data_IF_975121250055
#
_entry.id   IF_975121250055
#
_cell.length_a   1.000
_cell.length_b   1.000
_cell.length_c   1.000
_cell.angle_alpha   90.00
_cell.angle_beta   90.00
_cell.angle_gamma   90.00
#
_symmetry.space_group_name_H-M   'P 1'
#
loop_
_entity.id
_entity.type
_entity.pdbx_description
1 polymer ?
#
# COMPACT_ATOMS: atom_id res chain seq x y z
N UNK A 1 -14.00 -30.51 -0.13
CA UNK A 1 -15.32 -30.60 0.16
C UNK A 1 -16.08 -29.42 1.36
N UNK A 2 -16.02 -28.57 1.22
CA UNK A 2 -16.70 -27.65 2.08
C UNK A 2 -18.50 -27.46 2.77
N UNK A 3 -18.90 -27.89 3.91
CA UNK A 3 -19.87 -28.13 3.99
C UNK A 3 -20.19 -26.53 4.70
N UNK A 4 -20.67 -25.96 3.84
CA UNK A 4 -21.43 -24.66 4.92
C UNK A 4 -22.71 -24.60 5.69
N UNK A 5 -22.55 -24.22 7.10
CA UNK A 5 -23.48 -23.80 7.98
C UNK A 5 -23.86 -22.40 8.29
N UNK A 6 -25.20 -22.82 7.29
CA UNK A 6 -26.29 -21.35 7.38
C UNK A 6 -26.77 -21.24 9.13
N UNK A 7 -26.27 -20.25 9.67
CA UNK A 7 -27.19 -19.89 10.87
C UNK A 7 -28.61 -19.31 10.73
N UNK A 8 -29.78 -20.04 10.98
CA UNK A 8 -30.77 -19.54 11.57
C UNK A 8 -30.91 -18.70 12.42
N UNK A 9 -31.60 -17.42 12.40
CA UNK A 9 -32.28 -16.95 13.41
C UNK A 9 -32.54 -15.29 12.43
N UNK A 10 -33.95 -14.67 12.06
CA UNK A 10 -35.18 -14.72 13.11
C UNK A 10 -36.03 -14.04 12.16
N UNK A 11 -37.51 -15.04 12.41
CA UNK A 11 -38.20 -14.32 11.96
C UNK A 11 -39.82 -15.15 13.54
N UNK A 12 -39.15 -13.67 14.27
CA UNK A 12 -40.55 -13.79 15.54
C UNK A 12 -41.07 -12.36 15.74
N UNK A 13 -42.33 -12.27 14.34
CA UNK A 13 -43.30 -11.64 14.25
C UNK A 13 -44.39 -12.19 13.62
N UNK A 14 -45.07 -13.34 13.73
CA UNK A 14 -46.74 -12.70 13.01
C UNK A 14 -47.23 -14.19 13.49
N UNK A 15 -47.50 -14.19 15.07
CA UNK A 15 -48.32 -14.98 15.85
C UNK A 15 -49.34 -14.27 16.92
N UNK A 16 -50.67 -13.52 15.86
CA UNK A 16 -51.57 -13.09 16.66
C UNK A 16 -52.47 -12.62 15.64
N UNK A 17 -53.72 -13.96 15.23
CA UNK A 17 -54.82 -13.52 14.91
C UNK A 17 -55.38 -14.75 14.69
N UNK A 18 -56.08 -15.60 14.99
CA UNK A 18 -56.79 -16.58 15.21
C UNK A 18 -57.71 -17.12 15.99
N UNK A 19 -58.72 -16.61 16.46
CA UNK A 19 -59.53 -17.08 17.38
C UNK A 19 -61.08 -16.48 17.38
N UNK A 20 -62.26 -16.48 16.21
CA UNK A 20 -62.78 -16.47 17.25
C UNK A 20 -64.46 -17.29 15.89
N UNK A 21 -64.73 -18.60 16.24
CA UNK A 21 -66.24 -19.46 15.80
C UNK A 21 -67.43 -18.20 15.59
N UNK A 22 -67.53 -18.23 14.52
CA UNK A 22 -69.27 -18.30 14.72
C UNK A 22 -70.04 -18.76 13.22
N UNK A 23 -70.57 -20.63 14.05
CA UNK A 23 -71.08 -20.84 12.58
C UNK A 23 -72.25 -20.04 12.42
N UNK A 24 -73.12 -19.45 11.66
CA UNK A 24 -74.23 -19.08 11.59
C UNK A 24 -74.71 -20.04 10.14
N UNK A 25 -75.80 -20.74 10.57
CA UNK A 25 -77.00 -21.21 9.68
C UNK A 25 -77.06 -20.65 8.51
N UNK A 26 -77.17 -21.00 7.23
CA UNK A 26 -77.75 -20.17 6.13
C UNK A 26 -78.45 -21.07 5.31
N UNK A 27 -79.84 -20.67 4.98
CA UNK A 27 -80.69 -21.74 4.53
C UNK A 27 -80.41 -21.75 2.25
N UNK A 28 -80.21 -22.81 2.57
CA UNK A 28 -80.10 -22.93 0.71
C UNK A 28 -81.28 -22.92 0.15
N UNK A 29 -82.23 -21.85 -0.04
CA UNK A 29 -82.95 -21.82 -1.11
C UNK A 29 -83.65 -20.65 -1.55
N UNK A 30 -82.87 -20.19 -2.87
CA UNK A 30 -83.50 -19.55 -3.78
C UNK A 30 -82.58 -19.33 -4.76
N UNK A 31 -83.45 -19.60 -6.05
CA UNK A 31 -83.22 -18.86 -7.54
C UNK A 31 -81.91 -18.42 -8.43
N UNK A 32 -81.35 -19.09 -9.25
CA UNK A 32 -80.77 -19.02 -10.30
C UNK A 32 -81.27 -17.73 -11.62
N UNK A 33 -81.08 -16.33 -11.07
CA UNK A 33 -81.54 -15.36 -11.82
C UNK A 33 -80.20 -15.46 -12.84
N UNK A 34 -80.69 -15.64 -14.28
CA UNK A 34 -79.77 -15.68 -15.07
C UNK A 34 -78.97 -14.24 -15.93
N UNK A 35 -78.71 -13.05 -14.39
CA UNK A 35 -77.31 -12.75 -14.13
C UNK A 35 -76.48 -13.51 -13.52
N UNK A 36 -76.74 -14.13 -12.92
CA UNK A 36 -75.37 -15.06 -12.84
C UNK A 36 -74.49 -15.65 -13.65
N UNK A 37 -75.32 -15.97 -14.80
CA UNK A 37 -74.53 -16.76 -15.95
C UNK A 37 -73.11 -15.63 -16.41
N UNK A 38 -73.43 -14.18 -16.62
CA UNK A 38 -72.75 -13.28 -17.24
C UNK A 38 -71.45 -12.93 -16.19
N UNK A 39 -71.59 -12.86 -14.81
CA UNK A 39 -70.60 -12.89 -13.77
C UNK A 39 -69.63 -14.03 -13.54
N UNK A 40 -70.00 -15.61 -14.06
CA UNK A 40 -69.17 -16.82 -14.28
C UNK A 40 -68.25 -16.55 -15.72
N UNK A 41 -68.82 -16.13 -16.83
CA UNK A 41 -67.65 -15.80 -17.94
C UNK A 41 -67.06 -14.79 -17.88
N UNK A 42 -67.15 -13.34 -17.26
CA UNK A 42 -66.47 -12.06 -16.61
C UNK A 42 -65.19 -12.49 -15.84
N UNK A 43 -65.50 -13.61 -15.08
CA UNK A 43 -64.22 -14.11 -13.76
C UNK A 43 -63.38 -14.94 -15.35
N UNK A 44 -63.78 -16.02 -15.71
CA UNK A 44 -62.68 -16.76 -16.64
C UNK A 44 -62.32 -15.84 -17.52
N UNK A 45 -62.59 -14.89 -18.25
CA UNK A 45 -61.53 -13.73 -19.30
C UNK A 45 -60.56 -13.20 -18.12
N UNK A 46 -61.21 -12.95 -16.91
CA UNK A 46 -59.73 -12.14 -16.48
C UNK A 46 -58.55 -13.34 -15.57
N UNK A 47 -59.13 -14.09 -15.31
CA UNK A 47 -58.14 -15.62 -14.96
C UNK A 47 -57.38 -15.92 -16.11
N UNK A 48 -57.49 -16.21 -17.12
CA UNK A 48 -56.59 -16.28 -18.16
C UNK A 48 -55.72 -15.54 -18.52
N UNK A 49 -56.13 -14.10 -18.72
CA UNK A 49 -55.37 -12.61 -18.57
C UNK A 49 -53.87 -12.62 -17.76
N UNK A 50 -54.56 -13.16 -16.66
CA UNK A 50 -53.52 -12.79 -15.14
C UNK A 50 -52.04 -13.73 -15.25
N UNK A 51 -52.31 -15.19 -16.36
CA UNK A 51 -51.43 -15.96 -16.78
C UNK A 51 -50.78 -15.38 -17.75
N UNK A 52 -51.45 -15.15 -18.40
CA UNK A 52 -50.35 -14.10 -20.01
C UNK A 52 -49.76 -13.22 -19.23
N UNK A 53 -50.08 -11.95 -18.54
CA UNK A 53 -49.11 -10.92 -17.97
C UNK A 53 -48.43 -11.70 -16.74
N UNK A 54 -48.57 -12.51 -16.13
CA UNK A 54 -47.16 -13.37 -15.21
C UNK A 54 -46.55 -14.22 -16.20
N UNK A 55 -46.82 -14.89 -16.93
CA UNK A 55 -46.21 -15.65 -18.38
C UNK A 55 -44.64 -14.18 -18.98
N UNK A 56 -45.51 -13.36 -19.21
CA UNK A 56 -44.94 -12.39 -19.83
C UNK A 56 -43.60 -11.77 -19.15
N UNK A 57 -43.84 -11.77 -17.66
CA UNK A 57 -43.67 -11.01 -16.78
C UNK A 57 -42.03 -11.80 -16.41
N UNK A 58 -42.33 -12.87 -16.63
CA UNK A 58 -41.30 -14.25 -15.98
C UNK A 58 -40.20 -14.26 -17.21
N UNK A 59 -40.65 -14.32 -18.48
CA UNK A 59 -40.05 -14.08 -19.36
C UNK A 59 -39.17 -12.97 -19.72
N UNK A 60 -39.64 -11.74 -19.85
CA UNK A 60 -39.00 -10.53 -19.35
C UNK A 60 -37.81 -10.58 -18.39
N UNK A 61 -38.18 -11.49 -16.76
CA UNK A 61 -36.82 -11.35 -15.85
C UNK A 61 -35.94 -13.27 -16.22
N UNK A 62 -36.18 -13.64 -16.96
CA UNK A 62 -35.51 -14.72 -17.64
C UNK A 62 -34.63 -14.03 -18.76
N UNK A 63 -35.21 -13.28 -19.87
CA UNK A 63 -34.24 -12.35 -20.85
C UNK A 63 -33.20 -11.15 -20.20
N UNK A 64 -33.67 -10.56 -18.92
CA UNK A 64 -32.77 -10.04 -18.30
C UNK A 64 -31.64 -10.59 -17.75
N UNK A 65 -32.26 -11.46 -17.02
CA UNK A 65 -31.19 -12.58 -16.32
C UNK A 65 -30.49 -13.57 -17.13
N UNK A 66 -30.98 -13.47 -18.50
CA UNK A 66 -29.74 -14.05 -19.08
C UNK A 66 -28.78 -12.86 -19.53
N UNK A 67 -29.50 -11.58 -19.99
CA UNK A 67 -28.57 -10.47 -20.58
C UNK A 67 -27.81 -10.06 -19.71
N UNK A 68 -28.30 -9.80 -17.93
CA UNK A 68 -26.92 -9.80 -16.90
C UNK A 68 -26.01 -11.23 -16.77
N UNK A 69 -26.10 -11.76 -17.31
CA UNK A 69 -25.09 -13.52 -17.20
C UNK A 69 -24.42 -13.15 -18.44
N UNK A 70 -24.56 -12.80 -19.35
CA UNK A 70 -24.20 -12.65 -20.41
C UNK A 70 -23.09 -11.58 -20.72
N UNK A 71 -23.73 -9.76 -19.74
CA UNK A 71 -22.89 -8.83 -19.28
C UNK A 71 -21.53 -9.22 -18.54
N UNK A 72 -22.10 -10.19 -17.45
CA UNK A 72 -21.23 -10.82 -16.35
C UNK A 72 -20.50 -11.67 -16.83
N UNK A 73 -20.28 -12.60 -17.83
CA UNK A 73 -19.47 -13.10 -18.85
C UNK A 73 -18.81 -12.28 -20.27
N UNK A 74 -18.95 -11.36 -20.20
CA UNK A 74 -17.74 -10.64 -20.51
C UNK A 74 -16.56 -11.16 -19.98
N UNK A 75 -15.97 -11.84 -20.05
CA UNK A 75 -14.67 -12.22 -20.11
C UNK A 75 -14.10 -11.09 -19.46
N UNK A 76 -13.30 -11.13 -17.83
CA UNK A 76 -11.88 -10.53 -17.99
C UNK A 76 -10.90 -11.06 -18.62
N UNK A 77 -10.31 -10.30 -19.55
CA UNK A 77 -9.81 -10.00 -21.17
C UNK A 77 -8.72 -10.71 -19.99
N UNK A 78 -7.57 -11.85 -20.02
CA UNK A 78 -6.80 -11.89 -19.46
C UNK A 78 -5.83 -11.18 -19.55
N UNK A 79 -5.88 -9.67 -20.03
CA UNK A 79 -5.23 -8.51 -20.21
C UNK A 79 -5.35 -8.15 -18.87
N UNK A 80 -6.26 -8.06 -18.12
CA UNK A 80 -6.30 -7.01 -17.10
C UNK A 80 -5.68 -7.26 -15.82
N UNK A 81 -4.96 -8.40 -15.59
CA UNK A 81 -4.23 -8.64 -14.29
C UNK A 81 -2.50 -8.63 -14.72
N UNK A 82 -2.34 -8.09 -16.16
CA UNK A 82 -0.72 -8.43 -16.57
C UNK A 82 0.08 -6.82 -15.86
N UNK A 83 -0.65 -6.06 -14.59
CA UNK A 83 -0.07 -5.46 -13.92
C UNK A 83 -0.06 -5.31 -12.42
N UNK A 84 -0.64 -6.56 -11.48
CA UNK A 84 -0.69 -7.25 -10.93
C UNK A 84 0.39 -8.51 -10.88
N UNK A 85 0.37 -9.26 -11.44
CA UNK A 85 1.45 -10.17 -11.68
C UNK A 85 2.57 -9.65 -12.25
N UNK A 86 3.05 -8.37 -12.53
CA UNK A 86 3.97 -7.14 -12.66
C UNK A 86 4.49 -6.96 -11.24
N UNK A 87 3.53 -6.78 -10.46
CA UNK A 87 3.40 -6.19 -9.24
C UNK A 87 3.99 -7.12 -8.15
N UNK A 88 3.39 -8.78 -8.21
CA UNK A 88 3.89 -9.33 -7.41
C UNK A 88 4.70 -10.34 -7.54
N UNK A 89 5.92 -9.72 -8.84
CA UNK A 89 7.15 -9.95 -8.97
C UNK A 89 8.40 -9.08 -7.95
N UNK A 90 7.61 -8.04 -7.69
CA UNK A 90 8.44 -7.38 -7.00
C UNK A 90 7.71 -7.90 -5.53
N UNK A 91 6.83 -8.00 -5.30
CA UNK A 91 6.29 -7.72 -3.92
C UNK A 91 5.27 -9.00 -3.52
N UNK A 92 6.00 -9.59 -2.46
CA UNK A 92 5.34 -10.66 -2.20
C UNK A 92 4.12 -10.55 -0.91
N UNK A 93 2.83 -11.11 -1.25
CA UNK A 93 2.10 -11.26 -0.26
C UNK A 93 2.40 -12.35 1.14
N UNK A 94 2.30 -11.78 2.26
CA UNK A 94 3.24 -12.58 3.24
C UNK A 94 2.12 -13.14 4.45
N UNK A 95 0.86 -12.69 4.24
CA UNK A 95 -0.37 -12.83 5.16
C UNK A 95 -1.73 -12.60 4.34
N UNK A 96 -2.21 -13.95 4.19
CA UNK A 96 -3.84 -14.15 3.49
C UNK A 96 -4.53 -13.25 3.91
N UNK A 97 -4.64 -12.28 4.27
CA UNK A 97 -5.43 -10.95 4.14
C UNK A 97 -4.95 -10.08 3.33
N UNK A 98 -6.18 -10.23 2.47
CA UNK A 98 -6.31 -9.56 1.01
C UNK A 98 -5.83 -7.75 1.05
N UNK A 99 -5.03 -7.56 2.04
CA UNK A 99 -4.90 -5.85 2.13
C UNK A 99 -3.47 -5.42 0.96
N UNK A 100 -5.18 -4.75 -0.36
CA UNK A 100 -4.02 -4.10 -1.19
C UNK A 100 -2.95 -2.94 -1.16
N UNK A 101 -1.70 -3.06 -1.41
CA UNK A 101 -0.73 -1.94 -1.40
C UNK A 101 -1.75 -1.00 -2.81
N UNK A 102 -1.59 0.37 -1.73
CA UNK A 102 -2.31 1.35 -2.62
C UNK A 102 -1.33 1.87 -3.38
N UNK A 103 -1.79 1.96 -4.83
CA UNK A 103 -1.08 1.95 -6.40
C UNK A 103 -1.61 3.17 -7.30
N UNK A 104 -1.41 3.83 -8.02
CA UNK A 104 -1.76 4.43 -9.20
C UNK A 104 -1.20 3.95 -10.30
N UNK A 105 -2.11 3.31 -11.58
CA UNK A 105 -1.83 3.31 -12.61
C UNK A 105 -1.98 3.82 -13.59
N UNK A 106 -1.14 4.31 -14.70
CA UNK A 106 -1.50 5.04 -15.83
C UNK A 106 -0.75 4.79 -17.00
N UNK A 107 -2.15 3.46 -17.83
CA UNK A 107 -2.20 2.82 -18.09
C UNK A 107 -1.55 2.82 -19.95
N UNK A 108 -1.67 4.74 -19.90
CA UNK A 108 -0.71 4.98 -21.38
C UNK A 108 0.68 4.93 -21.28
N UNK A 109 1.05 4.74 -20.12
CA UNK A 109 2.66 4.57 -20.55
C UNK A 109 2.77 3.15 -19.77
N UNK A 110 2.13 2.38 -19.34
CA UNK A 110 2.28 1.34 -18.87
C UNK A 110 3.59 1.28 -16.97
N UNK A 111 3.17 2.60 -16.07
CA UNK A 111 3.68 3.18 -15.88
C UNK A 111 2.82 2.83 -14.26
N UNK A 112 3.58 2.27 -12.93
CA UNK A 112 2.21 2.00 -11.92
C UNK A 112 3.26 2.86 -10.61
N UNK A 113 3.37 3.42 -9.93
CA UNK A 113 3.07 4.34 -8.66
C UNK A 113 2.74 3.90 -7.52
N UNK A 114 3.85 2.83 -6.44
CA UNK A 114 3.64 2.53 -5.09
C UNK A 114 3.37 3.55 -4.30
N UNK A 115 2.75 3.88 -3.47
CA UNK A 115 2.76 4.94 -2.41
C UNK A 115 4.01 4.43 -1.40
N UNK A 116 4.86 5.30 -1.20
CA UNK A 116 6.18 5.23 -0.28
C UNK A 116 5.45 4.78 1.42
N UNK A 117 4.52 5.74 1.48
CA UNK A 117 3.84 5.40 2.51
C UNK A 117 3.13 4.43 2.99
N UNK A 118 2.12 3.54 2.11
CA UNK A 118 1.50 2.20 2.02
C UNK A 118 2.90 1.25 1.77
N UNK A 119 3.41 1.21 1.59
CA UNK A 119 4.37 0.18 0.83
C UNK A 119 5.33 0.19 2.73
N UNK A 120 5.81 0.95 3.34
CA UNK A 120 6.62 1.19 4.44
C UNK A 120 5.15 0.37 5.26
N UNK A 121 4.11 1.11 5.81
CA UNK A 121 3.34 0.29 6.71
C UNK A 121 2.86 -0.79 6.34
N UNK A 122 2.63 -1.26 5.19
CA UNK A 122 2.23 -2.90 4.32
C UNK A 122 3.75 -4.01 4.99
N UNK A 123 4.69 -3.28 4.93
CA UNK A 123 5.95 -3.93 5.66
C UNK A 123 6.22 -4.22 6.53
N UNK A 124 5.89 -2.97 7.66
CA UNK A 124 6.12 -3.18 8.93
C UNK A 124 5.46 -3.77 9.60
N UNK A 125 3.62 -4.11 8.54
CA UNK A 125 2.64 -5.00 9.61
C UNK A 125 2.98 -6.32 9.34
N UNK A 126 4.10 -6.54 8.20
CA UNK A 126 3.99 -8.18 7.93
C UNK A 126 2.98 -8.05 6.61
N UNK A 127 2.44 -7.48 6.34
CA UNK A 127 1.52 -8.18 5.23
C UNK A 127 1.70 -8.35 3.88
N UNK A 128 3.43 -7.67 3.53
CA UNK A 128 3.95 -7.54 2.13
C UNK A 128 5.57 -7.48 2.56
N UNK A 129 6.54 -8.32 1.76
CA UNK A 129 7.79 -8.33 1.56
C UNK A 129 8.17 -7.98 0.28
N UNK A 130 9.12 -7.00 0.32
CA UNK A 130 10.06 -7.35 -1.95
C UNK A 130 10.71 -8.77 -1.53
N UNK A 131 10.65 -9.04 -2.99
CA UNK A 131 11.60 -10.37 -2.98
C UNK A 131 13.19 -9.53 -3.37
N UNK A 132 13.10 -8.64 -4.08
CA UNK A 132 14.51 -8.18 -3.49
C UNK A 132 15.09 -6.51 -3.55
N UNK A 133 15.32 -6.48 -2.12
CA UNK A 133 14.67 -4.77 -1.87
C UNK A 133 15.91 -4.16 -2.09
N UNK A 134 16.88 -5.26 -2.05
CA UNK A 134 18.42 -4.27 -2.69
C UNK A 134 18.64 -3.88 -4.22
N UNK A 135 17.91 -5.18 -5.33
CA UNK A 135 18.00 -4.40 -6.86
C UNK A 135 16.80 -3.53 -6.90
N UNK A 136 15.62 -4.14 -6.12
CA UNK A 136 14.30 -3.67 -6.70
C UNK A 136 14.41 -1.94 -6.46
N UNK A 137 14.72 -2.08 -5.19
CA UNK A 137 14.18 -0.29 -4.84
C UNK A 137 15.29 0.69 -5.81
N UNK A 138 17.07 0.06 -5.73
CA UNK A 138 17.83 0.83 -6.43
C UNK A 138 16.85 1.15 -7.94
N UNK A 139 16.36 0.24 -8.67
CA UNK A 139 15.70 -0.05 -9.76
C UNK A 139 14.48 0.87 -9.87
N UNK A 140 13.95 1.18 -8.76
CA UNK A 140 12.45 1.79 -8.33
C UNK A 140 13.16 3.56 -8.49
N UNK A 141 14.00 3.77 -8.16
CA UNK A 141 14.42 5.08 -7.50
C UNK A 141 14.99 6.05 -8.82
N UNK A 142 15.78 4.31 -10.32
CA UNK A 142 16.19 4.85 -11.44
C UNK A 142 15.15 5.25 -12.05
N UNK A 143 13.50 4.78 -11.51
CA UNK A 143 12.88 4.71 -12.97
C UNK A 143 12.90 3.31 -13.92
N UNK A 144 13.93 2.72 -13.10
CA UNK A 144 14.36 1.71 -14.72
C UNK A 144 13.74 0.14 -14.15
N UNK A 145 12.88 0.02 -12.89
CA UNK A 145 12.21 -1.07 -12.43
C UNK A 145 11.44 -1.39 -13.74
N UNK A 146 11.81 -2.62 -14.80
CA UNK A 146 10.69 -3.20 -15.67
C UNK A 146 10.59 -4.39 -15.54
N UNK A 147 9.06 -4.69 -15.54
CA UNK A 147 8.47 -6.01 -15.27
C UNK A 147 7.51 -6.15 -16.21
N UNK A 148 7.60 -7.27 -17.18
CA UNK A 148 6.55 -7.16 -18.02
C UNK A 148 5.85 -6.08 -18.51
N UNK A 149 6.95 -5.45 -19.17
CA UNK A 149 6.62 -4.19 -19.95
C UNK A 149 6.06 -2.86 -19.10
N UNK A 150 5.61 -3.17 -17.73
CA UNK A 150 5.39 -2.12 -16.82
C UNK A 150 6.19 -1.38 -16.24
N UNK A 151 7.04 -0.05 -15.85
CA UNK A 151 7.32 0.41 -15.38
C UNK A 151 7.35 0.98 -13.87
N UNK A 152 7.93 0.19 -12.86
CA UNK A 152 7.65 0.56 -11.47
C UNK A 152 8.39 1.46 -10.66
N UNK A 153 7.38 2.33 -10.35
CA UNK A 153 8.53 3.28 -9.54
C UNK A 153 7.98 3.42 -8.44
N UNK A 154 8.00 4.38 -7.43
CA UNK A 154 8.03 4.78 -5.74
C UNK A 154 7.28 6.06 -5.81
N UNK A 155 6.07 6.67 -5.35
CA UNK A 155 5.26 7.89 -5.31
C UNK A 155 5.69 8.24 -3.90
N UNK A 156 6.94 9.26 -4.09
CA UNK A 156 7.68 9.74 -2.71
C UNK A 156 7.05 11.05 -2.35
N UNK A 157 6.00 10.30 -1.40
CA UNK A 157 4.81 11.84 -0.89
C UNK A 157 6.04 12.64 0.16
N UNK A 158 5.53 14.23 0.17
CA UNK A 158 6.07 14.67 1.01
C UNK A 158 6.65 14.47 2.51
N UNK A 159 5.36 13.90 2.93
CA UNK A 159 5.92 13.11 4.38
C UNK A 159 6.89 12.52 4.70
N UNK A 160 7.60 11.33 3.71
CA UNK A 160 8.35 10.76 3.96
C UNK A 160 9.48 11.73 3.51
N UNK A 161 9.99 12.07 2.64
CA UNK A 161 11.09 13.34 2.74
C UNK A 161 11.77 13.52 4.34
N UNK A 162 10.51 14.78 4.63
CA UNK A 162 10.50 14.74 6.18
C UNK A 162 11.29 13.46 7.48
N UNK A 163 10.61 12.23 7.01
CA UNK A 163 10.30 11.20 7.65
C UNK A 163 12.09 10.26 7.80
N UNK A 164 12.47 10.63 6.36
CA UNK A 164 13.58 10.01 5.58
C UNK A 164 15.07 11.02 6.19
N UNK A 165 14.66 12.44 6.26
CA UNK A 165 15.57 13.35 6.48
C UNK A 165 15.79 13.07 8.57
N UNK A 166 14.82 13.20 8.63
CA UNK A 166 14.93 12.60 10.59
C UNK A 166 15.33 11.79 10.94
N UNK A 167 15.27 10.62 10.08
CA UNK A 167 15.95 8.94 10.12
C UNK A 167 17.80 9.46 10.26
N UNK A 168 17.18 9.57 8.56
CA UNK A 168 18.86 10.16 8.48
C UNK A 168 19.78 10.86 9.49
N UNK A 169 19.54 11.85 10.00
CA UNK A 169 19.68 12.70 11.12
C UNK A 169 19.99 12.04 12.52
N UNK A 170 18.91 11.25 13.54
CA UNK A 170 18.83 10.37 14.14
C UNK A 170 20.26 9.70 14.12
N UNK A 171 21.08 8.94 12.74
CA UNK A 171 21.71 8.25 12.67
C UNK A 171 23.33 8.85 13.17
N UNK A 172 23.09 10.01 12.92
CA UNK A 172 24.75 10.68 12.54
C UNK A 172 25.09 11.72 14.08
N UNK A 173 24.18 12.05 14.22
CA UNK A 173 24.35 12.65 15.50
C UNK A 173 25.71 12.22 16.78
N UNK A 174 26.80 12.24 15.80
CA UNK A 174 28.07 12.18 16.90
C UNK A 174 28.59 14.06 17.73
N UNK A 175 28.71 13.96 18.82
CA UNK A 175 28.88 15.13 19.58
C UNK A 175 30.63 15.31 19.17
N UNK A 176 30.45 16.72 18.93
CA UNK A 176 31.58 17.81 18.43
C UNK A 176 32.08 18.14 20.04
N UNK A 177 33.23 17.05 20.18
CA UNK A 177 34.20 17.21 21.44
C UNK A 177 35.06 18.14 20.37
N UNK A 178 34.96 19.27 22.28
CA UNK A 178 36.67 20.50 21.55
C UNK A 178 37.62 19.76 20.92
N UNK A 179 38.29 19.87 19.91
CA UNK A 179 39.14 19.57 19.55
C UNK A 179 40.60 20.69 20.28
N UNK A 180 41.45 19.25 20.71
CA UNK A 180 42.95 20.17 20.67
C UNK A 180 43.81 20.11 19.82
N UNK A 181 44.40 21.64 19.98
CA UNK A 181 45.31 21.58 18.84
C UNK A 181 46.39 20.52 18.34
N UNK A 182 46.40 20.34 17.25
CA UNK A 182 47.68 19.23 16.74
C UNK A 182 46.94 17.78 16.90
N UNK A 183 45.29 17.71 17.16
CA UNK A 183 44.97 16.78 16.95
C UNK A 183 43.79 16.60 15.47
N UNK A 184 43.56 15.34 15.22
CA UNK A 184 42.81 15.15 13.83
C UNK A 184 41.34 14.58 14.26
N UNK A 185 40.43 15.45 13.46
CA UNK A 185 39.10 14.84 13.49
C UNK A 185 38.36 14.29 12.36
N UNK A 186 37.80 13.02 12.55
CA UNK A 186 36.96 12.52 11.38
C UNK A 186 35.49 13.05 11.36
N UNK A 187 35.15 13.93 10.60
CA UNK A 187 33.78 14.06 11.01
C UNK A 187 33.16 13.44 9.40
N UNK A 188 31.66 12.61 9.77
CA UNK A 188 31.13 11.73 8.67
C UNK A 188 30.12 12.64 8.54
N UNK A 189 29.45 12.82 7.16
CA UNK A 189 27.90 13.60 7.22
C UNK A 189 27.43 13.05 5.99
N UNK A 190 26.10 13.36 5.48
CA UNK A 190 25.57 12.84 4.68
C UNK A 190 24.80 13.96 3.62
N UNK A 191 25.22 14.68 2.66
CA UNK A 191 24.21 15.22 1.87
C UNK A 191 23.52 14.89 0.62
N UNK A 192 22.33 15.19 0.52
CA UNK A 192 21.60 15.29 -1.07
C UNK A 192 22.94 15.61 -1.70
N UNK A 193 22.36 14.97 -2.89
CA UNK A 193 23.59 15.15 -4.43
C UNK A 193 22.30 16.59 -4.94
N UNK A 194 23.41 17.43 -5.40
CA UNK A 194 22.81 18.82 -6.50
C UNK A 194 22.48 18.41 -7.40
N UNK A 195 22.25 17.09 -8.28
CA UNK A 195 21.54 16.75 -8.99
C UNK A 195 19.94 16.43 -9.12
N UNK A 196 19.50 16.51 -7.27
CA UNK A 196 18.43 16.04 -7.29
C UNK A 196 17.22 17.72 -7.48
N UNK A 197 16.58 17.88 -8.55
CA UNK A 197 16.06 18.96 -8.64
C UNK A 197 14.68 18.95 -7.79
N UNK A 198 14.48 17.61 -7.27
CA UNK A 198 13.12 17.06 -6.81
C UNK A 198 12.82 17.69 -5.08
N UNK A 199 13.06 18.65 -4.78
CA UNK A 199 12.91 19.48 -3.65
C UNK A 199 12.88 20.97 -4.15
N UNK A 200 11.72 21.48 -3.99
CA UNK A 200 11.62 23.04 -4.27
C UNK A 200 12.04 23.66 -2.63
N UNK A 201 12.86 25.17 -2.86
CA UNK A 201 13.20 25.62 -1.46
C UNK A 201 12.26 25.71 -0.35
N UNK A 202 11.29 25.77 -0.68
CA UNK A 202 9.54 25.90 0.19
C UNK A 202 10.10 24.21 1.08
N UNK A 203 9.98 23.29 0.52
CA UNK A 203 9.83 22.08 0.89
C UNK A 203 10.92 21.54 2.00
N UNK A 204 12.09 22.16 1.38
CA UNK A 204 12.86 21.99 2.53
C UNK A 204 13.02 22.83 3.51
N UNK A 205 12.34 24.14 3.29
CA UNK A 205 12.13 24.77 4.82
C UNK A 205 11.44 23.93 5.36
N UNK A 206 10.24 23.68 4.80
CA UNK A 206 8.39 23.27 5.52
C UNK A 206 9.25 21.87 6.05
N UNK A 207 10.52 20.80 6.08
CA UNK A 207 10.26 19.86 6.83
C UNK A 207 11.69 20.14 8.22
N UNK A 208 12.03 21.50 8.25
CA UNK A 208 12.69 21.86 9.48
C UNK A 208 12.05 21.53 10.30
N UNK A 209 12.43 20.57 11.61
CA UNK A 209 12.24 21.17 13.38
C UNK A 209 13.45 22.39 13.59
N UNK A 210 13.00 23.32 14.23
CA UNK A 210 14.16 24.60 14.55
C UNK A 210 14.68 23.87 15.79
N UNK A 211 15.39 22.89 15.95
CA UNK A 211 16.59 22.96 16.77
C UNK A 211 18.10 21.95 16.46
N UNK A 212 19.08 22.58 16.09
CA UNK A 212 20.59 22.17 16.22
C UNK A 212 20.83 21.06 15.75
N UNK A 213 21.66 21.45 14.69
CA UNK A 213 22.40 20.03 13.74
C UNK A 213 21.53 19.57 12.23
N UNK A 214 22.12 19.87 11.10
CA UNK A 214 21.34 19.43 10.20
C UNK A 214 22.24 19.34 8.90
N UNK A 215 23.47 18.35 8.96
CA UNK A 215 24.36 18.34 7.77
C UNK A 215 23.65 18.03 6.51
N UNK A 216 22.34 18.05 6.17
CA UNK A 216 21.72 17.18 5.05
C UNK A 216 21.29 18.14 4.15
N UNK A 217 21.24 19.46 4.55
CA UNK A 217 20.79 20.73 3.70
C UNK A 217 21.19 21.43 3.47
N UNK A 218 22.57 21.41 3.63
CA UNK A 218 23.57 22.59 3.92
C UNK A 218 24.46 21.50 2.24
N UNK A 219 24.87 22.36 1.41
CA UNK A 219 25.60 22.06 0.67
C UNK A 219 27.04 21.22 0.83
N UNK A 220 27.91 20.50 0.29
CA UNK A 220 29.23 20.20 0.81
C UNK A 220 30.24 21.30 0.82
N UNK A 221 29.75 22.26 0.13
CA UNK A 221 30.40 23.67 -0.35
C UNK A 221 29.83 24.14 1.43
N UNK A 222 29.17 24.28 1.73
CA UNK A 222 28.61 24.80 2.73
C UNK A 222 29.23 24.24 4.09
N UNK A 223 28.97 23.09 4.08
CA UNK A 223 30.10 22.43 5.40
C UNK A 223 31.23 22.57 5.77
N UNK A 224 31.87 22.28 4.50
CA UNK A 224 33.51 23.02 4.34
C UNK A 224 33.88 24.21 4.58
N UNK A 225 33.04 25.38 4.77
CA UNK A 225 33.13 26.64 5.03
C UNK A 225 33.03 27.23 6.56
N UNK A 226 32.03 26.17 7.05
CA UNK A 226 32.06 26.53 8.71
C UNK A 226 33.21 25.42 8.87
N UNK A 227 34.07 24.81 8.68
CA UNK A 227 35.29 24.26 8.64
C UNK A 227 36.63 25.06 8.61
N UNK A 228 36.49 26.58 7.65
CA UNK A 228 37.49 27.47 7.85
C UNK A 228 38.80 27.86 8.58
N UNK A 229 38.66 27.65 10.28
CA UNK A 229 39.71 27.90 11.62
C UNK A 229 40.75 26.43 11.18
N UNK A 230 40.19 24.97 10.52
CA UNK A 230 40.77 24.00 10.87
C UNK A 230 41.30 23.74 9.88
N UNK A 231 42.49 23.09 9.22
CA UNK A 231 43.09 22.37 7.88
C UNK A 231 42.32 20.86 7.33
N UNK A 232 41.84 21.19 6.25
CA UNK A 232 41.37 19.76 5.72
C UNK A 232 41.61 19.00 5.31
N UNK A 233 42.77 18.10 6.00
CA UNK A 233 43.50 16.81 5.30
C UNK A 233 43.22 15.65 4.50
N UNK A 234 42.01 15.60 4.38
CA UNK A 234 41.08 14.85 3.60
C UNK A 234 39.90 15.19 3.51
N UNK A 235 39.21 14.89 2.49
CA UNK A 235 37.99 14.06 2.07
C UNK A 235 37.54 13.11 0.83
N UNK A 236 36.66 12.56 1.74
CA UNK A 236 36.43 11.30 1.08
C UNK A 236 34.95 10.86 0.78
N UNK A 237 34.57 10.80 -0.54
CA UNK A 237 33.29 9.86 -0.74
C UNK A 237 33.19 8.45 -0.37
N UNK A 238 32.40 8.28 0.61
CA UNK A 238 32.20 6.76 1.09
C UNK A 238 31.04 6.46 1.23
N UNK A 239 30.22 6.79 -0.20
CA UNK A 239 28.73 6.38 -0.33
C UNK A 239 28.44 4.97 -0.82
N UNK A 240 29.59 4.25 -1.78
CA UNK A 240 29.81 2.82 -2.12
C UNK A 240 29.48 2.25 -1.05
N UNK A 241 30.45 2.21 -0.57
CA UNK A 241 31.49 1.41 0.73
C UNK A 241 30.50 1.26 1.98
N UNK A 242 29.35 2.60 2.10
CA UNK A 242 28.80 2.70 3.24
C UNK A 242 27.34 1.84 3.03
N UNK A 243 26.94 1.90 1.71
CA UNK A 243 25.20 1.93 0.88
C UNK A 243 25.86 -0.36 0.73
N UNK A 244 27.29 -0.61 0.51
CA UNK A 244 27.61 -2.08 0.99
C UNK A 244 27.05 -2.71 2.54
N UNK A 245 27.79 -1.47 3.17
CA UNK A 245 28.18 -1.91 4.82
C UNK A 245 26.46 -1.71 5.11
N UNK A 246 25.56 -1.13 4.38
CA UNK A 246 23.96 -0.83 5.44
C UNK A 246 23.55 -2.44 4.38
N UNK A 247 23.52 -2.72 3.20
CA UNK A 247 23.06 -3.88 3.04
C UNK A 247 23.42 -5.27 3.07
N UNK A 248 24.82 -5.20 3.51
CA UNK A 248 24.92 -6.32 4.19
C UNK A 248 24.59 -6.50 5.81
N UNK A 249 24.58 -5.62 6.34
CA UNK A 249 23.60 -5.14 7.62
C UNK A 249 22.94 -5.60 8.13
N UNK A 250 21.55 -5.27 6.53
CA UNK A 250 20.40 -5.65 6.70
C UNK A 250 20.44 -6.75 5.88
N UNK A 251 21.02 -8.08 5.40
CA UNK A 251 21.17 -9.52 5.09
C UNK A 251 21.65 -9.89 6.36
N UNK A 252 22.45 -9.65 7.40
CA UNK A 252 23.06 -9.94 8.51
C UNK A 252 21.99 -10.40 9.60
N UNK A 253 20.96 -9.03 9.80
CA UNK A 253 19.99 -8.84 10.42
C UNK A 253 18.45 -9.95 9.67
N UNK A 254 18.94 -10.19 8.94
CA UNK A 254 17.77 -11.35 8.18
C UNK A 254 18.02 -12.39 8.51
N UNK A 255 19.45 -12.96 8.04
CA UNK A 255 19.71 -14.13 8.08
C UNK A 255 20.38 -14.69 9.40
N UNK A 256 21.10 -13.95 9.71
CA UNK A 256 21.64 -14.20 11.42
C UNK A 256 20.49 -14.65 12.60
N UNK A 257 20.18 -15.86 12.96
CA UNK A 257 19.17 -16.25 13.61
C UNK A 257 19.42 -15.59 15.03
N UNK A 258 20.51 -15.26 15.55
CA UNK A 258 20.69 -14.79 17.06
C UNK A 258 20.41 -13.32 17.23
N UNK A 259 21.04 -12.46 16.03
CA UNK A 259 21.23 -11.07 15.93
C UNK A 259 19.60 -11.20 15.70
N UNK A 260 18.79 -11.42 14.69
CA UNK A 260 17.62 -11.32 14.67
C UNK A 260 16.51 -11.63 15.98
N UNK A 261 16.78 -13.03 16.38
CA UNK A 261 16.13 -13.04 17.74
C UNK A 261 16.16 -12.05 18.89
N UNK A 262 17.25 -11.59 19.35
CA UNK A 262 17.99 -10.45 19.48
C UNK A 262 17.28 -8.80 19.76
N UNK A 263 17.22 -8.64 18.53
CA UNK A 263 16.54 -7.71 17.64
C UNK A 263 14.51 -7.75 18.27
N UNK A 264 14.51 -8.57 17.65
CA UNK A 264 13.16 -8.76 17.72
C UNK A 264 12.54 -8.60 19.37
N UNK A 265 13.29 -9.34 20.43
CA UNK A 265 13.20 -9.47 22.07
C UNK A 265 12.98 -7.77 21.89
N UNK A 266 14.15 -7.30 21.68
CA UNK A 266 13.95 -6.14 21.98
C UNK A 266 13.38 -4.62 21.55
N UNK A 267 13.14 -5.11 20.45
CA UNK A 267 12.33 -3.87 19.53
C UNK A 267 10.94 -4.05 19.02
N UNK A 268 10.76 -5.62 19.11
CA UNK A 268 9.33 -5.88 18.05
C UNK A 268 10.03 -6.70 17.00
N UNK A 269 8.68 -7.70 16.12
CA UNK A 269 8.88 -7.83 14.39
C UNK A 269 8.88 -6.76 14.03
N UNK A 270 7.76 -5.86 14.15
CA UNK A 270 6.99 -4.70 13.09
C UNK A 270 8.63 -3.65 13.24
N UNK A 271 9.47 -3.46 14.22
CA UNK A 271 10.40 -2.49 14.03
C UNK A 271 11.57 -3.33 13.53
N UNK A 272 11.89 -4.58 13.59
CA UNK A 272 12.77 -5.40 12.46
C UNK A 272 12.39 -5.65 11.23
N UNK A 273 11.34 -5.46 10.89
CA UNK A 273 10.89 -4.99 9.26
C UNK A 273 10.95 -4.02 8.53
N UNK A 274 10.95 -3.10 9.79
CA UNK A 274 11.29 -1.60 9.65
C UNK A 274 12.50 -0.83 9.37
N UNK A 275 13.40 -1.56 10.02
CA UNK A 275 14.58 -1.60 10.36
C UNK A 275 15.37 -1.85 9.08
N UNK A 276 15.14 -3.35 8.82
CA UNK A 276 15.79 -3.72 7.46
C UNK A 276 15.47 -3.03 6.04
N UNK A 277 13.76 -2.79 5.60
CA UNK A 277 13.47 -2.38 4.80
C UNK A 277 14.63 -0.79 4.59
N UNK A 278 14.61 0.13 5.68
CA UNK A 278 14.95 1.13 5.71
C UNK A 278 16.74 1.43 5.69
N UNK A 279 17.07 0.49 5.96
CA UNK A 279 18.82 -0.13 5.87
C UNK A 279 19.06 -0.23 4.12
N UNK A 280 17.88 -0.92 3.02
CA UNK A 280 18.13 -1.45 2.26
C UNK A 280 17.60 0.17 0.82
N UNK A 281 16.84 0.71 1.61
CA UNK A 281 16.07 2.36 1.33
C UNK A 281 17.71 3.25 1.46
N UNK A 282 18.15 3.68 2.46
CA UNK A 282 19.15 4.38 2.52
C UNK A 282 20.46 3.93 1.58
N UNK A 283 20.55 2.48 1.62
CA UNK A 283 21.49 2.04 0.52
C UNK A 283 21.20 1.90 -0.81
N UNK A 284 19.71 2.36 -1.19
CA UNK A 284 19.26 2.31 -2.79
C UNK A 284 19.51 3.59 -3.05
N UNK A 285 19.06 4.55 -2.21
CA UNK A 285 19.26 6.24 -2.31
C UNK A 285 20.84 6.38 -2.09
N UNK A 286 21.83 5.97 -1.55
CA UNK A 286 23.25 6.20 -2.11
C UNK A 286 23.95 5.45 -3.83
N UNK A 287 23.25 4.17 -3.94
CA UNK A 287 23.47 3.56 -4.91
C UNK A 287 23.17 4.41 -6.35
N UNK A 288 22.26 4.96 -5.94
CA UNK A 288 21.55 5.82 -7.28
C UNK A 288 22.35 7.34 -7.39
N UNK A 289 22.63 7.53 -6.55
CA UNK A 289 23.90 8.80 -6.38
C UNK A 289 22.44 10.04 -6.18
N UNK A 290 21.71 9.40 -5.13
CA UNK A 290 20.16 10.37 -4.62
C UNK A 290 21.27 11.15 -2.87
N UNK A 291 21.71 10.51 -2.45
CA UNK A 291 21.96 11.15 -1.55
C UNK A 291 24.13 10.50 -1.28
N UNK A 292 24.61 11.10 -0.87
CA UNK A 292 26.22 11.26 -1.00
C UNK A 292 26.26 11.13 1.09
N UNK A 293 27.64 10.57 1.08
CA UNK A 293 28.23 10.09 2.25
C UNK A 293 29.19 10.21 1.93
N UNK A 294 30.06 11.75 3.16
CA UNK A 294 31.29 11.92 3.00
C UNK A 294 31.81 11.90 4.52
N UNK A 295 33.57 11.33 4.08
CA UNK A 295 34.34 11.46 5.34
C UNK A 295 35.03 12.81 5.30
N UNK A 296 35.52 14.01 6.40
CA UNK A 296 36.04 14.89 6.00
C UNK A 296 37.28 14.87 7.42
N UNK A 297 37.99 14.28 7.47
CA UNK A 297 39.61 14.69 8.31
C UNK A 297 39.48 15.86 8.32
N UNK A 298 39.99 16.52 9.38
CA UNK A 298 40.39 18.15 9.93
C UNK A 298 41.24 18.14 10.59
N UNK A 299 41.96 18.90 10.26
CA UNK A 299 43.39 19.01 11.49
C UNK A 299 43.45 20.61 11.96
N UNK A 300 43.20 20.31 13.30
CA UNK A 300 44.33 21.64 13.99
C UNK A 300 44.99 22.09 14.28
#
# INVERSE_FOLDING_TARGET
MLAFRLHLLSTDAFHRLMSSHQYGYLNFHDFLSADSLLRVFSTQYCFENRYALLSLLFVLCLLLFVMISFVSKRACTPKENIHLQALSTVVIPTRNRSQSIKYTVTWKEQRMEISLTALVEKIKSGAIEMRNSRADLSSMFRERLKVYGWTIGLDLEPVWSAKTMTWLLKGHFLCSKSLVVGSTATIEFTTMSPQIVWMSKDFILCSLPLRTSTPLLVSFTRVLSVCAPTRIKSVVNISERYADALSSSAERLAEDRADRIAFIDQYGLDMWRERRFLMYWEAALLDVGHVTRWIVELQK
#
